data_IF_162862977005
#
_entry.id   IF_162862977005
#
_cell.length_a   1.000
_cell.length_b   1.000
_cell.length_c   1.000
_cell.angle_alpha   90.00
_cell.angle_beta   90.00
_cell.angle_gamma   90.00
#
_symmetry.space_group_name_H-M   'P 1'
#
loop_
_entity.id
_entity.type
_entity.pdbx_description
1 polymer ?
#
# COMPACT_ATOMS: atom_id res chain seq x y z
N UNK A 1 39.45 -6.07 -64.67
CA UNK A 1 38.55 -6.53 -63.39
C UNK A 1 38.40 -5.70 -62.17
N UNK A 2 37.11 -5.19 -62.62
CA UNK A 2 36.40 -4.70 -61.92
C UNK A 2 35.89 -5.91 -60.25
N UNK A 3 36.26 -5.49 -58.82
CA UNK A 3 36.21 -5.93 -57.74
C UNK A 3 35.03 -5.13 -56.96
N UNK A 4 33.81 -5.72 -57.29
CA UNK A 4 32.78 -5.31 -56.29
C UNK A 4 32.66 -5.78 -54.92
N UNK A 5 33.26 -4.98 -54.11
CA UNK A 5 33.04 -5.28 -52.52
C UNK A 5 31.50 -4.94 -52.21
N UNK A 6 30.86 -6.22 -52.11
CA UNK A 6 29.43 -6.24 -51.70
C UNK A 6 29.49 -6.41 -49.54
N UNK A 7 29.18 -5.10 -49.34
CA UNK A 7 29.35 -4.34 -47.88
C UNK A 7 27.76 -5.32 -47.56
N UNK A 8 27.66 -5.98 -46.76
CA UNK A 8 26.59 -6.97 -46.14
C UNK A 8 26.53 -6.32 -44.77
N UNK A 9 25.26 -5.19 -44.84
CA UNK A 9 25.23 -4.45 -43.56
C UNK A 9 24.34 -5.76 -42.69
N UNK A 10 24.93 -6.10 -41.79
CA UNK A 10 24.32 -6.87 -40.08
C UNK A 10 23.23 -6.38 -40.20
N UNK A 11 21.94 -7.10 -39.67
CA UNK A 11 20.91 -6.76 -39.23
C UNK A 11 20.99 -6.58 -38.35
N UNK A 12 20.60 -4.86 -37.69
CA UNK A 12 20.33 -4.25 -36.63
C UNK A 12 19.58 -5.03 -35.50
N UNK A 13 20.15 -5.05 -34.24
CA UNK A 13 19.53 -6.47 -33.11
C UNK A 13 18.69 -5.42 -32.39
N UNK A 14 17.56 -6.02 -31.92
CA UNK A 14 16.51 -5.03 -31.68
C UNK A 14 16.69 -4.60 -30.07
N UNK A 15 16.14 -3.25 -29.82
CA UNK A 15 16.96 -2.68 -28.28
C UNK A 15 16.10 -3.74 -27.60
N UNK A 16 16.93 -3.52 -26.10
CA UNK A 16 16.90 -4.25 -25.25
C UNK A 16 15.17 -3.87 -24.93
N UNK A 17 14.83 -5.22 -24.23
CA UNK A 17 13.43 -4.61 -23.03
C UNK A 17 13.50 -3.69 -22.22
N UNK A 18 12.72 -2.55 -21.95
CA UNK A 18 12.93 -1.62 -20.89
C UNK A 18 12.88 -2.62 -19.61
N UNK A 19 14.10 -1.86 -18.69
CA UNK A 19 13.63 -2.40 -17.55
C UNK A 19 12.55 -2.84 -16.66
N UNK A 20 11.98 -3.95 -15.86
CA UNK A 20 10.72 -4.07 -15.60
C UNK A 20 10.54 -2.63 -14.67
N UNK A 21 9.37 -2.01 -14.29
CA UNK A 21 9.51 -1.02 -13.68
C UNK A 21 8.74 -1.33 -12.54
N UNK A 22 10.33 -1.34 -11.49
CA UNK A 22 9.83 -1.72 -9.91
C UNK A 22 9.68 -0.58 -9.42
N UNK A 23 8.36 -0.48 -9.63
CA UNK A 23 7.59 0.34 -8.15
C UNK A 23 7.42 0.25 -6.66
N UNK A 24 8.54 0.90 -6.26
CA UNK A 24 8.76 0.99 -5.04
C UNK A 24 7.70 1.37 -3.85
N UNK A 25 7.45 0.57 -3.03
CA UNK A 25 6.15 0.83 -2.92
C UNK A 25 6.26 2.05 -1.67
N UNK A 26 4.87 2.55 -1.34
CA UNK A 26 5.15 3.41 -0.43
C UNK A 26 5.01 2.90 0.95
N UNK A 27 6.13 3.63 1.92
CA UNK A 27 6.08 3.18 3.22
C UNK A 27 4.81 3.47 4.24
N UNK A 28 4.14 3.06 4.78
CA UNK A 28 3.25 3.29 5.83
C UNK A 28 4.10 3.82 7.16
N UNK A 29 3.98 4.52 7.44
CA UNK A 29 4.09 4.92 8.92
C UNK A 29 3.87 4.46 10.13
N UNK A 30 2.18 4.22 9.99
CA UNK A 30 1.43 3.13 11.16
C UNK A 30 0.58 4.73 11.72
N UNK A 31 0.16 5.68 10.96
CA UNK A 31 -1.47 6.48 11.14
C UNK A 31 -2.36 5.89 10.21
N UNK A 32 -3.56 6.12 11.27
CA UNK A 32 -4.52 5.13 10.80
C UNK A 32 -5.07 6.71 9.70
N UNK A 33 -5.12 7.77 9.43
CA UNK A 33 -5.59 8.63 8.73
C UNK A 33 -5.02 8.41 7.24
N UNK A 34 -4.01 7.73 7.05
CA UNK A 34 -3.32 7.36 5.76
C UNK A 34 -3.88 6.32 5.83
N UNK A 35 -3.98 5.52 6.53
CA UNK A 35 -4.19 3.50 5.35
C UNK A 35 -4.93 3.39 4.68
N UNK A 36 -6.02 4.04 4.56
CA UNK A 36 -7.18 3.77 3.33
C UNK A 36 -6.38 4.19 2.26
N UNK A 37 -5.78 5.19 1.99
CA UNK A 37 -4.74 6.08 0.55
C UNK A 37 -3.65 5.15 0.07
N UNK A 38 -2.93 4.84 1.83
CA UNK A 38 -1.88 3.99 1.61
C UNK A 38 -2.18 2.13 1.06
N UNK A 39 -2.77 2.15 1.45
CA UNK A 39 -3.87 0.83 1.10
C UNK A 39 -3.97 0.74 -0.14
N UNK A 40 -4.76 1.65 -0.78
CA UNK A 40 -5.09 1.47 -2.40
C UNK A 40 -4.09 1.58 -3.22
N UNK A 41 -2.88 2.52 -2.76
CA UNK A 41 -1.86 2.62 -3.69
C UNK A 41 -0.91 1.50 -3.43
N UNK A 42 -0.77 0.52 -2.23
CA UNK A 42 -0.50 -0.86 -2.11
C UNK A 42 -1.10 -1.78 -2.85
N UNK A 43 -2.29 -1.57 -3.33
CA UNK A 43 -2.98 -3.06 -4.14
C UNK A 43 -2.38 -2.15 -5.64
N UNK A 44 -2.14 -1.68 -6.10
CA UNK A 44 -1.79 -0.98 -7.32
C UNK A 44 -0.18 -1.62 -7.29
N UNK A 45 0.80 -1.09 -6.45
CA UNK A 45 1.91 -1.84 -6.52
C UNK A 45 2.27 -3.26 -7.04
N UNK A 46 1.01 -4.13 -5.98
CA UNK A 46 1.32 -5.27 -6.13
C UNK A 46 0.48 -5.81 -7.38
N UNK A 47 -0.19 -5.22 -8.11
CA UNK A 47 -1.09 -5.48 -9.45
C UNK A 47 0.35 -5.42 -10.35
N UNK A 48 0.85 -4.14 -10.68
CA UNK A 48 2.22 -3.69 -11.38
C UNK A 48 3.27 -4.83 -11.39
N UNK A 49 3.62 -5.05 -9.75
CA UNK A 49 4.76 -6.35 -9.55
C UNK A 49 4.53 -7.28 -10.33
N UNK A 50 3.02 -7.74 -10.72
CA UNK A 50 2.82 -9.43 -11.03
C UNK A 50 3.11 -10.45 -10.02
N UNK A 51 3.15 -10.32 -8.66
CA UNK A 51 3.24 -11.23 -7.67
C UNK A 51 2.07 -12.09 -7.37
N UNK A 52 2.80 -13.19 -8.00
CA UNK A 52 1.88 -14.24 -7.76
C UNK A 52 1.72 -15.63 -6.34
N UNK A 53 3.07 -15.53 -6.19
CA UNK A 53 3.43 -16.25 -4.84
C UNK A 53 3.22 -14.90 -3.65
N UNK A 54 2.61 -15.89 -2.53
CA UNK A 54 2.06 -15.26 -1.52
C UNK A 54 3.09 -14.88 -0.55
N UNK A 55 4.18 -16.04 -0.60
CA UNK A 55 5.52 -15.41 0.64
C UNK A 55 6.12 -13.92 -0.32
N UNK A 56 6.32 -14.09 -1.16
CA UNK A 56 6.42 -12.85 -2.34
C UNK A 56 5.62 -11.42 -1.83
N UNK A 57 4.35 -11.50 -1.80
CA UNK A 57 3.46 -10.21 -1.21
C UNK A 57 3.79 -10.00 0.46
N UNK A 58 3.94 -11.27 0.92
CA UNK A 58 4.14 -10.36 2.47
C UNK A 58 5.80 -9.95 2.33
N UNK A 59 6.42 -10.57 1.72
CA UNK A 59 7.70 -9.69 1.78
C UNK A 59 7.65 -8.26 1.26
N UNK A 60 6.74 -8.27 0.30
CA UNK A 60 6.76 -6.90 -0.32
C UNK A 60 5.95 -6.12 0.78
N UNK A 61 4.78 -6.42 1.41
CA UNK A 61 4.00 -5.76 2.37
C UNK A 61 5.25 -5.54 3.57
N UNK A 62 5.98 -6.38 4.18
CA UNK A 62 6.80 -5.73 5.20
C UNK A 62 7.47 -4.88 4.55
N UNK A 63 8.43 -4.78 3.16
CA UNK A 63 9.24 -3.81 2.39
C UNK A 63 8.05 -1.92 2.99
N UNK A 64 7.16 -2.24 2.51
CA UNK A 64 5.83 -1.20 2.65
C UNK A 64 5.92 -0.68 4.06
N UNK A 65 5.93 -1.62 4.79
CA UNK A 65 6.20 -0.97 6.46
C UNK A 65 7.19 -0.46 7.29
N UNK A 66 6.77 0.96 7.84
CA UNK A 66 7.56 1.75 8.94
C UNK A 66 8.11 0.36 10.08
N UNK A 67 9.07 0.69 10.62
CA UNK A 67 9.68 -0.11 11.61
C UNK A 67 8.50 -0.21 12.78
N UNK A 68 7.92 1.51 12.98
CA UNK A 68 6.56 1.38 13.77
C UNK A 68 5.15 0.46 13.36
N UNK A 69 5.02 0.71 12.18
CA UNK A 69 3.61 -0.28 11.84
C UNK A 69 3.97 -1.78 11.37
N UNK A 70 5.78 -2.15 10.90
CA UNK A 70 5.71 -3.66 11.29
C UNK A 70 5.74 -4.13 12.88
N UNK A 71 6.44 -3.49 13.61
CA UNK A 71 6.06 -3.89 15.20
C UNK A 71 4.86 -4.05 15.92
N UNK A 72 3.55 -3.55 15.36
CA UNK A 72 2.24 -3.58 15.13
C UNK A 72 1.99 -4.60 14.26
N UNK A 73 1.88 -5.10 13.44
CA UNK A 73 1.64 -5.74 12.69
C UNK A 73 1.96 -7.33 13.26
N UNK A 74 3.45 -7.22 14.19
CA UNK A 74 3.86 -8.37 14.67
C UNK A 74 3.20 -8.58 15.82
N UNK A 75 2.66 -7.33 16.61
CA UNK A 75 1.85 -7.46 17.91
C UNK A 75 0.48 -8.02 17.51
N UNK A 76 0.11 -8.18 16.53
CA UNK A 76 -1.24 -8.19 15.96
C UNK A 76 -1.61 -9.68 15.25
N UNK A 77 -0.40 -10.03 15.25
CA UNK A 77 -0.34 -11.75 14.51
C UNK A 77 0.00 -12.31 15.65
N UNK A 78 0.30 -11.90 16.86
CA UNK A 78 1.16 -12.82 18.25
C UNK A 78 0.12 -13.62 18.71
N UNK A 79 0.20 -15.24 18.98
CA UNK A 79 1.70 -15.49 18.84
C UNK A 79 2.00 -16.23 17.60
N UNK A 80 1.67 -15.93 16.42
CA UNK A 80 2.35 -17.24 15.53
C UNK A 80 3.51 -15.89 14.63
N UNK A 81 4.56 -16.49 13.93
CA UNK A 81 5.07 -15.84 13.38
C UNK A 81 4.76 -14.97 11.64
N UNK A 82 5.29 -14.33 11.13
CA UNK A 82 5.52 -13.83 10.24
C UNK A 82 5.51 -14.71 8.72
N UNK A 83 6.07 -16.24 9.37
CA UNK A 83 6.44 -16.81 7.93
C UNK A 83 5.21 -18.03 8.41
N UNK A 84 4.34 -17.92 9.71
CA UNK A 84 2.78 -19.01 9.65
C UNK A 84 2.21 -18.49 9.05
N UNK A 85 1.67 -17.12 8.79
CA UNK A 85 0.74 -16.28 8.49
C UNK A 85 0.66 -16.19 7.12
N UNK A 86 -0.34 -16.46 5.99
CA UNK A 86 -0.62 -15.60 4.77
C UNK A 86 -0.95 -14.31 4.63
N UNK A 87 -0.45 -13.74 3.09
CA UNK A 87 -0.71 -12.65 3.19
C UNK A 87 -2.06 -11.74 3.61
N UNK A 88 -2.79 -12.97 3.15
CA UNK A 88 -4.28 -12.44 3.51
C UNK A 88 -4.69 -11.91 4.89
N UNK A 89 -3.80 -12.91 5.74
CA UNK A 89 -4.11 -12.77 7.16
C UNK A 89 -3.57 -11.24 7.63
N UNK A 90 -2.03 -11.53 7.49
CA UNK A 90 -1.14 -10.45 7.50
C UNK A 90 -2.37 -8.87 7.62
N UNK A 91 -2.97 -9.29 5.98
CA UNK A 91 -3.50 -7.62 5.42
C UNK A 91 -4.76 -7.70 6.21
N UNK A 92 -5.27 -8.30 6.89
CA UNK A 92 -7.22 -8.93 7.10
C UNK A 92 -6.59 -7.62 8.92
N UNK A 93 -5.52 -8.55 9.14
CA UNK A 93 -5.25 -7.71 10.76
C UNK A 93 -4.80 -6.31 10.30
N UNK A 94 -4.24 -5.56 9.87
CA UNK A 94 -3.89 -4.46 9.67
C UNK A 94 -5.05 -3.57 9.48
N UNK A 95 -5.90 -4.38 7.86
CA UNK A 95 -7.24 -3.32 8.30
C UNK A 95 -8.14 -3.42 9.06
N UNK A 96 -8.39 -4.35 10.05
CA UNK A 96 -9.02 -4.44 11.47
C UNK A 96 -8.69 -3.10 12.22
N UNK A 97 -6.96 -3.28 12.32
CA UNK A 97 -6.56 -2.19 13.47
C UNK A 97 -6.75 -0.96 12.76
N UNK A 98 -6.71 -0.64 11.55
CA UNK A 98 -6.39 0.68 10.85
C UNK A 98 -7.91 1.11 10.17
N UNK A 99 -8.68 0.25 10.01
CA UNK A 99 -9.94 0.61 9.40
C UNK A 99 -10.68 0.72 10.67
N UNK A 100 -10.84 1.03 11.73
CA UNK A 100 -11.68 0.81 12.64
C UNK A 100 -12.87 1.82 11.91
N UNK A 101 -14.07 0.76 12.49
CA UNK A 101 -15.64 1.25 11.94
C UNK A 101 -15.27 2.35 13.58
N UNK A 102 -16.00 3.53 13.51
CA UNK A 102 -16.43 4.53 14.31
C UNK A 102 -17.08 4.09 15.20
N UNK A 103 -16.56 4.11 16.89
CA UNK A 103 -17.25 3.42 17.90
C UNK A 103 -18.66 4.23 18.30
N UNK A 104 -20.24 3.67 18.00
CA UNK A 104 -21.37 4.45 18.01
C UNK A 104 -21.20 5.20 19.06
N UNK A 105 -20.99 4.81 20.24
CA UNK A 105 -20.56 5.68 21.36
C UNK A 105 -19.52 6.75 21.64
N UNK A 106 -18.44 6.75 20.40
CA UNK A 106 -17.90 7.71 20.39
C UNK A 106 -18.43 8.91 19.83
N UNK A 107 -19.08 8.40 18.54
CA UNK A 107 -19.75 9.49 17.97
C UNK A 107 -21.55 10.03 18.66
N UNK A 108 -21.89 9.31 19.32
CA UNK A 108 -22.78 10.08 20.11
C UNK A 108 -22.07 11.08 21.14
N UNK A 109 -21.00 10.63 21.77
CA UNK A 109 -20.25 11.81 22.33
C UNK A 109 -19.58 12.68 21.76
N UNK A 110 -19.73 12.71 20.70
CA UNK A 110 -18.77 14.07 19.64
C UNK A 110 -20.23 14.41 19.43
N UNK A 111 -21.09 14.13 19.08
CA UNK A 111 -22.77 13.86 18.83
C UNK A 111 -22.84 15.54 20.05
N UNK A 112 -22.74 15.04 21.30
CA UNK A 112 -23.75 16.00 22.73
C UNK A 112 -22.75 16.82 22.92
N UNK A 113 -21.34 16.60 22.70
CA UNK A 113 -19.96 17.74 22.79
C UNK A 113 -20.12 18.89 21.72
N UNK A 114 -20.89 18.46 20.93
CA UNK A 114 -20.73 19.74 19.32
C UNK A 114 -21.20 21.11 20.46
N UNK A 115 -20.25 22.36 20.19
CA UNK A 115 -21.16 23.51 19.93
C UNK A 115 -21.22 23.87 18.74
N UNK A 116 -21.85 24.99 18.69
CA UNK A 116 -21.87 26.23 17.59
C UNK A 116 -21.09 27.60 18.22
N UNK A 117 -19.69 27.42 17.24
CA UNK A 117 -19.33 28.95 17.55
C UNK A 117 -20.07 30.15 17.71
N UNK A 118 -19.95 31.09 17.83
CA UNK A 118 -20.68 32.35 18.20
C UNK A 118 -20.92 32.82 16.54
N UNK A 119 -19.46 33.02 16.04
CA UNK A 119 -19.75 33.15 14.50
C UNK A 119 -19.81 32.00 14.00
N UNK A 120 -19.94 30.55 14.04
CA UNK A 120 -20.25 29.95 12.67
C UNK A 120 -21.58 30.02 12.51
N UNK A 121 -21.74 29.96 11.03
CA UNK A 121 -23.22 29.85 10.22
C UNK A 121 -24.04 28.44 10.85
N UNK A 122 -25.36 28.24 11.01
CA UNK A 122 -26.30 27.02 11.37
C UNK A 122 -25.93 26.27 10.00
N UNK A 123 -25.78 26.64 8.66
CA UNK A 123 -25.32 25.98 7.51
C UNK A 123 -23.96 24.87 7.98
N UNK A 124 -22.95 25.65 8.43
CA UNK A 124 -21.79 24.92 8.62
C UNK A 124 -21.58 24.12 10.22
N UNK A 125 -22.13 24.64 11.25
CA UNK A 125 -22.78 24.04 11.94
C UNK A 125 -23.26 22.34 11.63
N UNK A 126 -24.28 22.31 11.30
CA UNK A 126 -25.35 20.96 11.08
C UNK A 126 -24.76 20.10 10.08
N UNK A 127 -23.36 20.07 9.68
CA UNK A 127 -22.60 19.21 8.88
C UNK A 127 -22.00 17.94 9.75
#
# INVERSE_FOLDING_TARGET
MTSNHVSTSAPALPPPPPPPVTASPPVFSGLPSNYAAWNAHFACVLRLSKLTDDADKSAMLFCALAPTAQRTLMALISPKTADDVNFKELRSALDRHYQVSPLPLAEYFKFFAARQDPYQSSADYVI
#
